data_IF_181529964774
#
_entry.id   IF_181529964774
#
_cell.length_a   1.000
_cell.length_b   1.000
_cell.length_c   1.000
_cell.angle_alpha   90.00
_cell.angle_beta   90.00
_cell.angle_gamma   90.00
#
_symmetry.space_group_name_H-M   'P 1'
#
loop_
_entity.id
_entity.type
_entity.pdbx_description
1 polymer ?
#
# COMPACT_ATOMS: atom_id res chain seq x y z
N UNK A 1 -11.60 6.84 17.92
CA UNK A 1 -11.54 5.72 17.40
C UNK A 1 -10.19 6.08 17.04
N UNK A 2 -9.40 4.98 16.45
CA UNK A 2 -7.95 5.03 15.77
C UNK A 2 -7.70 4.24 14.31
N UNK A 3 -7.90 4.89 13.43
CA UNK A 3 -8.28 4.58 12.15
C UNK A 3 -7.56 3.29 11.85
N UNK A 4 -5.92 3.33 12.05
CA UNK A 4 -5.16 1.84 12.10
C UNK A 4 -6.51 0.49 12.19
N UNK A 5 -6.83 0.43 13.73
CA UNK A 5 -6.90 -0.06 14.68
C UNK A 5 -8.31 -0.87 13.47
N UNK A 6 -9.35 0.01 13.16
CA UNK A 6 -10.68 -0.23 12.55
C UNK A 6 -10.21 -1.00 11.18
N UNK A 7 -9.42 -0.34 10.22
CA UNK A 7 -8.88 -0.46 9.14
C UNK A 7 -8.52 -2.29 8.97
N UNK A 8 -7.11 -2.41 10.40
CA UNK A 8 -7.01 -3.87 10.46
C UNK A 8 -8.20 -5.16 11.00
N UNK A 9 -9.46 -4.20 11.56
CA UNK A 9 -10.33 -5.11 11.67
C UNK A 9 -11.03 -5.60 10.63
N UNK A 10 -11.72 -4.66 10.09
CA UNK A 10 -12.52 -4.45 8.31
C UNK A 10 -11.41 -5.85 7.44
N UNK A 11 -10.13 -5.98 7.50
CA UNK A 11 -9.37 -6.91 6.83
C UNK A 11 -9.27 -7.77 7.18
N UNK A 12 -9.82 -8.12 8.26
CA UNK A 12 -9.76 -10.14 8.40
C UNK A 12 -11.13 -10.42 8.61
N UNK A 13 -12.04 -9.49 7.82
CA UNK A 13 -14.09 -10.09 7.57
C UNK A 13 -13.66 -9.67 6.12
N UNK A 14 -13.29 -9.85 5.43
CA UNK A 14 -13.33 -10.09 3.87
C UNK A 14 -13.74 -8.84 2.97
N UNK A 15 -14.03 -7.48 3.27
CA UNK A 15 -14.00 -6.82 2.48
C UNK A 15 -12.35 -5.53 2.26
N UNK A 16 -11.81 -5.53 1.32
CA UNK A 16 -11.48 -4.79 0.49
C UNK A 16 -12.50 -3.36 -0.07
N UNK A 17 -13.56 -3.79 -0.20
CA UNK A 17 -14.14 -2.57 -0.90
C UNK A 17 -14.38 -1.28 -0.09
N UNK A 18 -14.75 -2.00 1.03
CA UNK A 18 -15.31 -0.74 2.31
C UNK A 18 -14.39 0.24 2.70
N UNK A 19 -12.88 -0.25 2.41
CA UNK A 19 -11.74 0.52 3.21
C UNK A 19 -11.12 1.37 2.12
N UNK A 20 -11.13 1.06 0.77
CA UNK A 20 -10.55 1.67 -0.84
C UNK A 20 -11.81 3.21 -1.00
N UNK A 21 -10.73 4.07 -1.35
CA UNK A 21 -12.23 5.06 -1.96
C UNK A 21 -12.60 4.90 -3.36
N UNK A 22 -13.59 4.99 -3.45
CA UNK A 22 -14.50 4.76 -4.52
C UNK A 22 -13.94 5.22 -5.81
N UNK A 23 -13.43 6.18 -5.89
CA UNK A 23 -12.72 6.47 -6.99
C UNK A 23 -11.89 5.89 -7.78
N UNK A 24 -11.15 5.13 -6.45
CA UNK A 24 -10.15 4.19 -6.92
C UNK A 24 -10.77 2.95 -6.96
N UNK A 25 -11.43 2.46 -6.35
CA UNK A 25 -12.08 1.55 -6.71
C UNK A 25 -12.75 1.21 -8.19
N UNK A 26 -12.98 2.19 -8.79
CA UNK A 26 -13.49 1.97 -10.44
C UNK A 26 -12.42 1.67 -11.32
N UNK A 27 -10.76 1.59 -11.56
CA UNK A 27 -9.99 1.11 -11.55
C UNK A 27 -9.65 0.02 -11.16
N UNK A 28 -10.44 -0.93 -9.99
CA UNK A 28 -9.76 -2.04 -8.93
C UNK A 28 -9.92 -3.25 -9.84
N UNK A 29 -10.39 -3.46 -11.27
CA UNK A 29 -9.87 -4.57 -11.80
C UNK A 29 -8.84 -4.49 -12.61
N UNK A 30 -8.01 -3.41 -12.30
CA UNK A 30 -6.66 -2.99 -13.13
C UNK A 30 -5.66 -2.93 -12.21
N UNK A 31 -6.16 -1.99 -10.83
CA UNK A 31 -5.43 -1.63 -9.92
C UNK A 31 -5.29 -2.78 -8.54
N UNK A 32 -6.28 -3.49 -8.23
CA UNK A 32 -7.34 -4.57 -7.45
C UNK A 32 -6.20 -4.88 -6.35
N UNK A 33 -4.91 -5.73 -7.03
CA UNK A 33 -3.67 -6.39 -6.73
C UNK A 33 -2.86 -5.29 -5.74
N UNK A 34 -2.20 -3.92 -6.55
CA UNK A 34 -1.59 -3.01 -6.15
C UNK A 34 -2.21 -2.42 -4.97
N UNK A 35 -3.22 -2.06 -5.25
CA UNK A 35 -4.51 -1.57 -3.77
C UNK A 35 -3.90 -2.38 -2.66
N UNK A 36 -4.25 -3.74 -2.64
CA UNK A 36 -4.84 -4.68 -1.77
C UNK A 36 -2.90 -4.68 -1.09
N UNK A 37 -2.01 -4.95 -2.09
CA UNK A 37 -0.96 -5.06 -1.08
C UNK A 37 -0.28 -3.29 -0.80
N UNK A 38 -0.20 -2.40 -1.00
CA UNK A 38 -0.27 -1.08 -0.36
C UNK A 38 -1.23 -1.14 0.83
N UNK A 39 -2.32 -1.83 0.85
CA UNK A 39 -2.47 -1.69 2.18
C UNK A 39 -2.34 -2.87 3.17
N UNK A 40 -2.23 -3.78 2.72
CA UNK A 40 -1.19 -4.36 3.73
C UNK A 40 0.45 -4.19 3.99
N UNK A 41 1.17 -3.14 3.24
CA UNK A 41 2.40 -2.56 3.84
C UNK A 41 1.89 -1.53 4.80
N UNK A 42 1.07 -0.59 4.30
CA UNK A 42 0.00 0.65 5.36
C UNK A 42 0.24 0.08 6.76
N UNK A 43 -0.49 -1.31 6.76
CA UNK A 43 -0.62 -1.80 7.74
C UNK A 43 0.40 -2.24 8.59
N UNK A 44 1.16 -2.74 8.26
CA UNK A 44 3.05 -2.86 8.74
C UNK A 44 3.34 -2.16 9.38
N UNK A 45 3.35 -0.63 8.51
CA UNK A 45 3.51 0.50 8.96
C UNK A 45 3.66 1.81 9.94
N UNK A 46 2.21 1.05 10.68
CA UNK A 46 1.03 1.34 11.59
C UNK A 46 1.32 0.43 12.62
N UNK A 47 2.09 -0.85 12.56
CA UNK A 47 1.55 -1.73 13.87
C UNK A 47 1.76 -0.87 15.29
N UNK A 48 1.25 -1.77 16.08
CA UNK A 48 1.11 -1.19 17.42
C UNK A 48 2.32 -2.10 18.27
N UNK A 49 3.16 -2.02 17.60
CA UNK A 49 4.70 -2.99 18.31
C UNK A 49 5.50 -1.49 17.25
N UNK A 50 6.51 -0.89 17.74
CA UNK A 50 7.59 0.42 16.91
C UNK A 50 8.25 -0.59 16.54
N UNK A 51 8.91 -1.99 16.65
CA UNK A 51 9.92 -2.84 16.43
C UNK A 51 9.44 -3.48 15.45
N UNK A 52 8.08 -3.69 15.14
CA UNK A 52 7.80 -4.52 13.63
C UNK A 52 7.50 -3.85 12.61
N UNK A 53 7.19 -2.53 13.01
CA UNK A 53 7.50 -1.64 11.83
C UNK A 53 8.50 -1.60 10.89
N UNK A 54 8.26 -1.62 9.29
CA UNK A 54 9.45 -1.73 8.28
C UNK A 54 10.54 -0.65 8.82
N UNK A 55 11.66 -0.36 8.14
CA UNK A 55 12.48 0.34 8.04
C UNK A 55 12.16 1.47 6.67
N UNK A 56 11.66 2.83 6.64
CA UNK A 56 11.66 3.28 5.54
C UNK A 56 12.10 2.92 3.94
N UNK A 57 13.53 2.45 3.83
CA UNK A 57 14.03 2.04 2.97
C UNK A 57 13.30 0.58 2.76
N UNK A 58 12.94 -0.58 3.46
CA UNK A 58 12.09 -1.55 3.56
C UNK A 58 10.54 -1.11 2.80
N UNK A 59 9.83 0.15 3.28
CA UNK A 59 9.33 0.16 2.60
C UNK A 59 9.04 0.93 0.87
N UNK A 60 10.17 1.32 0.92
CA UNK A 60 10.48 2.09 -0.54
C UNK A 60 11.05 1.29 -1.23
N UNK A 61 11.24 -0.38 -0.77
CA UNK A 61 11.44 -1.11 -1.80
C UNK A 61 10.30 -1.98 -1.89
N UNK A 62 9.12 -2.20 -0.94
CA UNK A 62 8.18 -2.99 -1.38
C UNK A 62 7.05 -2.23 -2.27
N UNK A 63 7.13 -0.61 -2.21
CA UNK A 63 6.41 0.07 -3.01
C UNK A 63 6.98 -0.03 -4.05
N UNK A 64 8.48 -0.28 -4.89
CA UNK A 64 8.38 -0.36 -6.07
C UNK A 64 8.19 -1.79 -6.67
N UNK A 65 8.20 -2.87 -6.12
CA UNK A 65 7.60 -4.07 -6.37
C UNK A 65 6.10 -4.11 -6.42
N UNK A 66 5.64 -3.29 -5.80
CA UNK A 66 3.92 -3.22 -5.77
C UNK A 66 3.43 -2.84 -7.54
N UNK A 67 4.67 -1.84 -7.22
CA UNK A 67 4.49 -1.08 -8.71
C UNK A 67 5.68 -0.69 -9.45
N UNK A 68 6.12 -1.71 -10.55
CA UNK A 68 7.45 -1.58 -11.69
C UNK A 68 7.15 -0.80 -12.18
N UNK A 69 6.10 -0.30 -12.50
CA UNK A 69 6.54 0.62 -14.04
C UNK A 69 6.85 1.98 -13.56
N UNK A 70 6.61 2.56 -12.68
CA UNK A 70 7.02 3.75 -12.08
C UNK A 70 8.46 4.46 -11.93
N UNK A 71 9.57 3.31 -12.37
CA UNK A 71 10.73 3.04 -12.24
C UNK A 71 11.39 3.17 -13.29
N UNK A 72 10.78 4.16 -14.64
CA UNK A 72 11.19 4.34 -15.40
C UNK A 72 11.72 5.82 -15.57
N UNK A 73 12.82 5.96 -14.66
CA UNK A 73 13.51 7.29 -14.61
C UNK A 73 13.99 7.39 -16.00
N UNK A 74 13.57 8.90 -16.70
CA UNK A 74 13.88 9.62 -17.20
C UNK A 74 15.37 10.31 -16.92
N UNK A 75 16.30 9.48 -16.76
CA UNK A 75 17.90 9.56 -17.31
C UNK A 75 18.38 9.64 -18.57
N UNK A 76 17.72 11.22 -19.08
CA UNK A 76 18.42 11.76 -20.33
C UNK A 76 19.69 12.46 -19.45
N UNK A 77 20.22 12.10 -18.82
CA UNK A 77 21.51 12.98 -18.74
C UNK A 77 21.83 13.94 -19.45
N UNK A 78 21.89 15.41 -19.79
CA UNK A 78 22.34 16.26 -20.54
C UNK A 78 24.10 15.66 -21.07
N UNK A 79 24.18 15.39 -22.18
CA UNK A 79 25.45 15.17 -22.71
C UNK A 79 25.51 16.67 -23.92
#
# INVERSE_FOLDING_TARGET
MDLPQWVASIVKEEWTNEVFDLELMRDAPTIGDELLNTLKLALHCVDPSPSARPEVKQVLQQLEEIKPELVEVDDDGAK
#
